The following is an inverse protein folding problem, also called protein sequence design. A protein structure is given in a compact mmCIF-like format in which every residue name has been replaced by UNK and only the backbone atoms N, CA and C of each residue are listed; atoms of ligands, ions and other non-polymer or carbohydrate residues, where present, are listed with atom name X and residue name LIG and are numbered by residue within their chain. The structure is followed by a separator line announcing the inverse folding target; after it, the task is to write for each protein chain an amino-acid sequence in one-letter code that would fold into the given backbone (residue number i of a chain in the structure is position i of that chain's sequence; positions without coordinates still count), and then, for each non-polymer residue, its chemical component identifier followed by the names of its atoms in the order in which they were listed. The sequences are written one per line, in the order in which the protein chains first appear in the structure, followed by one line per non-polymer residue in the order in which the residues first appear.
data_IF_980747831301
#
_entry.id   IF_980747831301
#
_cell.length_a   1.000
_cell.length_b   1.000
_cell.length_c   1.000
_cell.angle_alpha   90.00
_cell.angle_beta   90.00
_cell.angle_gamma   90.00
#
_symmetry.space_group_name_H-M   'P 1'
#
loop_
_entity.id
_entity.type
_entity.pdbx_description
1 polymer ?
#
# COMPACT_ATOMS: atom_id res chain seq x y z
N UNK A 1 -23.48 4.36 10.17
CA UNK A 1 -23.67 4.76 11.31
C UNK A 1 -25.48 6.29 10.95
N UNK A 2 -25.69 6.75 10.10
CA UNK A 2 -26.66 7.39 9.73
C UNK A 2 -28.16 6.68 9.58
N UNK A 3 -27.80 5.50 8.78
CA UNK A 3 -29.32 4.47 8.81
C UNK A 3 -29.30 3.96 9.85
N UNK A 4 -28.46 3.56 10.92
CA UNK A 4 -29.20 2.76 11.95
C UNK A 4 -29.53 3.48 13.31
N UNK A 5 -29.05 4.71 13.20
CA UNK A 5 -29.43 5.75 13.83
C UNK A 5 -30.70 6.45 13.71
N UNK A 6 -31.22 6.59 12.24
CA UNK A 6 -32.03 7.17 12.11
C UNK A 6 -33.30 6.49 11.90
N UNK A 7 -33.77 5.47 12.21
CA UNK A 7 -34.38 4.27 12.29
C UNK A 7 -35.11 3.90 13.50
N UNK A 8 -33.87 4.13 14.56
CA UNK A 8 -34.17 3.30 15.69
C UNK A 8 -35.45 4.30 16.86
N UNK A 9 -35.77 5.31 17.10
CA UNK A 9 -36.12 6.12 17.40
C UNK A 9 -37.97 5.96 17.06
N UNK A 10 -38.05 5.57 15.74
CA UNK A 10 -39.30 5.79 15.04
C UNK A 10 -40.10 4.32 15.50
N UNK A 11 -39.29 2.82 15.32
CA UNK A 11 -39.51 1.65 15.39
C UNK A 11 -39.60 1.58 16.91
N UNK A 12 -40.41 0.46 17.10
CA UNK A 12 -40.31 -0.33 18.79
C UNK A 12 -39.62 -1.74 18.24
N UNK A 13 -39.23 -2.18 17.09
CA UNK A 13 -38.34 -3.31 16.66
C UNK A 13 -38.14 -3.02 15.26
N UNK A 14 -36.65 -2.17 15.04
CA UNK A 14 -36.12 -1.99 14.77
C UNK A 14 -34.78 -3.31 13.95
N UNK A 15 -35.11 -3.63 12.82
CA UNK A 15 -34.20 -5.31 12.54
C UNK A 15 -33.39 -4.61 11.19
N UNK A 16 -32.01 -4.40 11.26
CA UNK A 16 -31.25 -4.93 10.61
C UNK A 16 -30.16 -5.65 10.03
N UNK A 17 -30.81 -6.44 9.08
CA UNK A 17 -29.89 -7.27 8.24
C UNK A 17 -28.23 -6.80 7.13
N UNK A 18 -27.37 -7.23 8.13
CA UNK A 18 -26.25 -6.95 7.29
C UNK A 18 -25.79 -8.24 6.98
N UNK A 19 -25.61 -8.30 5.53
CA UNK A 19 -24.97 -9.19 4.50
C UNK A 19 -23.16 -9.24 3.68
N UNK A 20 -22.42 -9.79 4.11
CA UNK A 20 -21.04 -9.04 3.36
C UNK A 20 -19.97 -10.22 3.67
N UNK A 21 -19.52 -9.90 2.83
CA UNK A 21 -17.91 -11.25 2.43
C UNK A 21 -17.10 -10.13 2.59
N UNK A 22 -15.49 -11.11 3.87
CA UNK A 22 -14.17 -10.57 3.79
C UNK A 22 -14.10 -9.47 2.93
N UNK A 23 -12.91 -9.00 3.55
CA UNK A 23 -12.79 -7.75 2.78
C UNK A 23 -10.82 -7.64 2.88
N UNK A 24 -10.49 -6.51 1.94
CA UNK A 24 -8.92 -6.42 1.87
C UNK A 24 -8.34 -5.17 3.16
N UNK A 25 -9.31 -4.71 3.76
CA UNK A 25 -9.29 -3.27 4.38
C UNK A 25 -9.82 -3.74 5.65
N UNK A 26 -8.66 -3.74 7.32
CA UNK A 26 -8.94 -4.13 8.18
C UNK A 26 -9.08 -2.85 9.44
N UNK A 27 -9.11 -1.83 8.53
CA UNK A 27 -9.30 -0.43 8.86
C UNK A 27 -10.86 -0.22 8.61
N UNK A 28 -11.47 -1.06 8.15
CA UNK A 28 -13.24 -0.75 7.74
C UNK A 28 -14.19 -0.98 8.83
N UNK A 29 -15.48 0.12 8.69
CA UNK A 29 -16.64 -0.85 9.60
C UNK A 29 -17.18 -2.39 8.98
N UNK A 30 -16.54 -2.38 8.32
CA UNK A 30 -16.58 -4.08 7.84
C UNK A 30 -16.11 -5.08 8.51
N UNK A 31 -14.46 -4.24 8.66
CA UNK A 31 -14.25 -5.33 9.19
C UNK A 31 -14.43 -5.19 11.55
N UNK A 32 -14.52 -3.78 11.90
CA UNK A 32 -14.97 -3.85 12.54
C UNK A 32 -16.24 -4.30 13.36
N UNK A 33 -17.19 -4.67 12.45
CA UNK A 33 -18.41 -5.67 12.55
C UNK A 33 -18.20 -6.78 12.00
N UNK A 34 -17.20 -7.43 11.84
CA UNK A 34 -16.76 -8.85 11.54
C UNK A 34 -15.94 -8.96 13.48
N UNK A 35 -14.81 -8.08 13.37
CA UNK A 35 -14.43 -8.21 14.73
C UNK A 35 -15.10 -8.49 16.30
N UNK A 36 -16.13 -7.56 16.05
CA UNK A 36 -17.54 -7.67 17.27
C UNK A 36 -18.63 -9.04 16.78
N UNK A 37 -18.35 -9.06 15.63
CA UNK A 37 -19.59 -10.74 15.53
C UNK A 37 -18.21 -12.35 16.02
N UNK A 38 -17.24 -11.75 15.81
CA UNK A 38 -16.36 -13.34 16.28
C UNK A 38 -16.09 -12.81 17.81
N UNK A 39 -15.90 -12.02 18.85
CA UNK A 39 -15.70 -11.80 19.78
C UNK A 39 -16.85 -12.03 20.53
N UNK A 40 -18.12 -11.94 19.97
CA UNK A 40 -19.90 -12.35 20.18
C UNK A 40 -19.75 -14.06 20.68
N UNK A 41 -18.59 -14.60 19.34
CA UNK A 41 -18.91 -16.15 18.88
C UNK A 41 -18.13 -16.63 19.90
N UNK A 42 -17.29 -16.38 20.48
CA UNK A 42 -16.03 -16.51 21.63
C UNK A 42 -16.41 -16.28 22.62
N UNK A 43 -17.28 -15.86 23.03
CA UNK A 43 -17.93 -15.61 24.37
C UNK A 43 -16.80 -14.16 24.80
N UNK A 44 -15.80 -13.48 24.28
CA UNK A 44 -15.62 -12.59 24.64
C UNK A 44 -16.11 -11.34 24.86
N UNK A 45 -17.33 -10.94 23.81
CA UNK A 45 -18.66 -10.29 24.02
C UNK A 45 -20.01 -10.57 24.18
N UNK A 46 -20.89 -9.67 25.41
CA UNK A 46 -22.34 -10.26 25.40
C UNK A 46 -22.78 -9.23 24.59
N UNK A 47 -23.86 -9.16 24.09
CA UNK A 47 -24.98 -8.16 22.96
C UNK A 47 -25.70 -9.18 22.45
N UNK A 48 -27.15 -9.26 23.50
CA UNK A 48 -28.56 -9.31 22.94
C UNK A 48 -29.27 -9.47 21.52
N UNK A 49 -28.42 -8.14 20.98
CA UNK A 49 -29.26 -7.34 20.33
C UNK A 49 -28.31 -7.88 19.11
N UNK A 50 -27.19 -8.44 18.96
CA UNK A 50 -26.40 -8.61 17.86
C UNK A 50 -26.57 -10.02 17.58
N UNK A 51 -27.02 -10.62 16.65
CA UNK A 51 -26.87 -12.28 16.17
C UNK A 51 -25.96 -12.64 15.28
N UNK A 52 -24.91 -12.92 15.46
CA UNK A 52 -23.43 -13.11 14.41
C UNK A 52 -23.52 -14.40 13.38
N UNK A 53 -23.65 -14.80 12.90
CA UNK A 53 -23.56 -15.86 11.87
C UNK A 53 -22.18 -15.65 11.12
N UNK A 54 -20.89 -16.66 10.96
CA UNK A 54 -20.01 -16.00 10.56
C UNK A 54 -19.79 -17.75 9.62
N UNK A 55 -19.61 -17.84 8.54
CA UNK A 55 -19.26 -18.99 7.37
C UNK A 55 -18.46 -18.53 6.93
N UNK A 56 -16.92 -19.57 6.80
CA UNK A 56 -15.63 -18.96 6.54
C UNK A 56 -14.55 -20.03 7.23
N UNK A 57 -13.00 -20.01 6.26
CA UNK A 57 -12.53 -20.79 6.60
C UNK A 57 -10.87 -20.12 7.26
N UNK A 58 -10.35 -20.70 8.81
CA UNK A 58 -9.42 -19.89 9.35
C UNK A 58 -7.96 -19.42 7.82
N UNK A 59 -7.11 -18.76 9.03
CA UNK A 59 -5.84 -18.41 7.93
C UNK A 59 -5.09 -20.15 7.90
N UNK A 60 -5.41 -20.55 8.94
CA UNK A 60 -4.29 -21.62 8.55
C UNK A 60 -4.74 -23.10 8.16
N UNK A 61 -5.75 -23.16 8.14
CA UNK A 61 -6.77 -24.66 7.18
C UNK A 61 -6.17 -24.45 5.35
N UNK A 62 -6.42 -25.48 5.56
CA UNK A 62 -5.53 -25.98 3.61
C UNK A 62 -7.12 -25.31 3.25
N UNK A 63 -6.65 -24.10 2.33
CA UNK A 63 -7.63 -23.66 1.32
C UNK A 63 -7.81 -24.23 0.16
N UNK A 64 -7.15 -25.46 -0.04
CA UNK A 64 -7.43 -26.79 -0.98
C UNK A 64 -8.08 -28.22 -0.69
N UNK A 65 -8.26 -27.94 0.39
CA UNK A 65 -9.34 -29.02 1.20
C UNK A 65 -10.89 -28.88 0.55
N UNK A 66 -11.53 -29.58 -0.25
CA UNK A 66 -12.69 -30.05 -0.27
C UNK A 66 -13.76 -29.62 1.16
N UNK A 67 -13.17 -29.89 2.26
CA UNK A 67 -13.93 -29.95 3.43
C UNK A 67 -13.91 -28.29 3.76
N UNK A 68 -12.61 -27.94 3.80
CA UNK A 68 -12.75 -26.53 4.23
C UNK A 68 -13.36 -25.17 2.96
N UNK A 69 -13.89 -26.23 2.09
CA UNK A 69 -14.21 -25.18 0.75
C UNK A 69 -15.75 -25.34 1.47
N UNK A 70 -16.75 -26.30 1.67
CA UNK A 70 -17.78 -26.84 2.17
C UNK A 70 -18.31 -26.38 3.85
N UNK A 71 -17.31 -26.01 4.49
CA UNK A 71 -17.15 -25.10 6.05
C UNK A 71 -17.80 -23.96 5.73
N UNK A 72 -17.01 -23.45 4.47
CA UNK A 72 -17.25 -21.95 4.52
C UNK A 72 -18.34 -21.41 3.24
N UNK A 73 -18.85 -22.40 2.61
CA UNK A 73 -20.09 -22.74 1.53
C UNK A 73 -21.16 -23.55 2.20
N UNK A 74 -21.88 -23.43 2.91
CA UNK A 74 -22.55 -24.09 3.52
C UNK A 74 -23.87 -25.11 2.51
N UNK A 75 -23.90 -24.31 0.98
CA UNK A 75 -24.97 -24.89 0.65
C UNK A 75 -24.09 -25.85 -1.09
N UNK A 76 -22.71 -25.59 -0.44
CA UNK A 76 -21.74 -26.25 -1.46
C UNK A 76 -22.26 -27.94 -2.14
N UNK A 77 -22.41 -27.55 -3.39
CA UNK A 77 -23.20 -28.97 -3.77
C UNK A 77 -24.36 -28.41 -4.35
N UNK A 78 -25.56 -28.00 -3.51
CA UNK A 78 -26.84 -27.77 -4.20
C UNK A 78 -26.88 -26.73 -5.09
N UNK A 79 -25.99 -25.51 -4.29
CA UNK A 79 -26.47 -24.00 -5.02
C UNK A 79 -24.92 -23.40 -5.86
N UNK A 80 -24.18 -23.73 -4.89
CA UNK A 80 -22.64 -23.83 -5.79
C UNK A 80 -22.10 -25.17 -6.63
N UNK A 81 -21.61 -25.81 -7.78
CA UNK A 81 -21.60 -26.69 -8.33
C UNK A 81 -19.96 -27.06 -7.23
N UNK A 82 -19.75 -28.19 -6.67
CA UNK A 82 -18.30 -28.37 -6.56
C UNK A 82 -16.85 -28.34 -7.16
N UNK A 83 -17.62 -28.68 -8.49
CA UNK A 83 -16.76 -28.67 -9.71
C UNK A 83 -16.09 -27.18 -10.31
N UNK A 84 -17.06 -26.07 -9.88
CA UNK A 84 -16.60 -24.61 -10.02
C UNK A 84 -15.59 -24.65 -8.90
N UNK A 85 -15.72 -24.65 -7.63
CA UNK A 85 -14.58 -24.25 -6.60
C UNK A 85 -13.81 -25.31 -7.29
N UNK A 86 -13.84 -26.29 -7.33
CA UNK A 86 -12.41 -26.80 -7.91
C UNK A 86 -11.95 -25.99 -9.24
N UNK A 87 -12.28 -25.78 -9.95
CA UNK A 87 -11.82 -25.33 -11.29
C UNK A 87 -11.11 -23.69 -10.60
N UNK A 88 -11.79 -23.06 -9.86
CA UNK A 88 -11.58 -22.11 -9.68
C UNK A 88 -10.30 -22.22 -8.19
N UNK A 89 -10.31 -22.73 -7.45
CA UNK A 89 -8.65 -23.67 -6.71
C UNK A 89 -7.89 -23.97 -7.73
N UNK A 90 -7.72 -24.61 -8.31
CA UNK A 90 -6.82 -25.35 -9.63
C UNK A 90 -6.49 -23.76 -10.10
N UNK A 91 -6.76 -22.64 -10.60
CA UNK A 91 -6.13 -21.73 -11.18
C UNK A 91 -6.02 -20.58 -10.47
N UNK A 92 -6.48 -20.50 -9.40
CA UNK A 92 -5.15 -20.08 -8.60
C UNK A 92 -4.08 -20.77 -7.41
N UNK A 93 -4.29 -22.12 -8.13
CA UNK A 93 -2.88 -22.69 -7.30
C UNK A 93 -1.94 -22.60 -8.91
N UNK A 94 -1.84 -22.15 -9.87
CA UNK A 94 -1.04 -21.52 -10.92
C UNK A 94 -1.08 -20.63 -11.05
N UNK A 95 -1.84 -19.60 -10.34
CA UNK A 95 -1.81 -18.29 -10.77
C UNK A 95 -1.43 -17.43 -9.02
N UNK A 96 -0.67 -17.09 -8.63
CA UNK A 96 -0.66 -16.76 -7.40
C UNK A 96 -1.36 -15.23 -7.05
N UNK A 97 -1.42 -14.69 -8.10
CA UNK A 97 -2.54 -13.64 -7.82
C UNK A 97 -3.84 -14.01 -7.77
N UNK A 98 -4.24 -14.82 -8.31
CA UNK A 98 -6.18 -15.04 -8.11
C UNK A 98 -6.04 -16.32 -6.67
N UNK A 99 -5.02 -16.95 -5.84
CA UNK A 99 -5.03 -17.37 -4.47
C UNK A 99 -5.98 -16.62 -3.18
N UNK A 100 -5.26 -15.26 -3.55
CA UNK A 100 -5.49 -14.02 -2.17
C UNK A 100 -7.31 -13.87 -2.59
N UNK A 101 -7.60 -14.15 -3.99
CA UNK A 101 -8.93 -13.89 -4.43
C UNK A 101 -9.97 -14.42 -4.31
N UNK A 102 -9.46 -16.08 -4.48
CA UNK A 102 -10.13 -17.48 -4.12
C UNK A 102 -10.41 -17.08 -2.30
N UNK A 103 -9.21 -17.13 -2.03
CA UNK A 103 -9.51 -17.19 -0.10
C UNK A 103 -10.38 -16.18 0.47
N UNK A 104 -10.70 -15.05 -0.34
CA UNK A 104 -11.94 -13.44 -0.26
C UNK A 104 -12.84 -14.09 -0.29
N UNK A 105 -12.78 -14.80 -1.65
CA UNK A 105 -14.01 -15.11 -2.25
C UNK A 105 -14.93 -16.28 -2.36
N UNK A 106 -13.93 -17.12 -2.32
CA UNK A 106 -14.41 -18.33 -1.49
C UNK A 106 -14.59 -18.92 -0.53
N UNK A 107 -13.82 -18.82 0.21
CA UNK A 107 -13.47 -19.31 1.72
C UNK A 107 -13.94 -17.85 3.24
N UNK A 108 -13.99 -16.83 2.01
CA UNK A 108 -14.39 -15.33 3.48
C UNK A 108 -13.40 -15.31 4.38
N UNK A 109 -12.06 -15.65 3.89
CA UNK A 109 -10.95 -15.20 4.72
C UNK A 109 -10.41 -13.41 4.08
N UNK A 110 -10.21 -12.97 5.33
CA UNK A 110 -9.55 -11.61 5.31
C UNK A 110 -8.36 -11.65 4.62
N UNK A 111 -8.17 -10.60 3.62
CA UNK A 111 -6.65 -11.39 3.45
C UNK A 111 -6.21 -9.63 2.90
N UNK A 112 -4.98 -9.71 3.83
CA UNK A 112 -4.16 -8.71 3.78
C UNK A 112 -3.84 -7.60 2.30
N UNK A 113 -4.25 -8.47 0.92
CA UNK A 113 -4.32 -7.70 -0.06
C UNK A 113 -4.74 -9.07 -1.40
N UNK A 114 -5.87 -8.27 -1.66
CA UNK A 114 -6.42 -8.75 -2.93
C UNK A 114 -5.41 -9.41 -4.33
N UNK A 115 -4.55 -8.54 -4.44
CA UNK A 115 -3.39 -8.89 -5.60
C UNK A 115 -2.05 -8.31 -4.73
N UNK A 116 -0.93 -9.09 -5.27
CA UNK A 116 0.35 -8.52 -4.99
C UNK A 116 0.83 -7.69 -5.87
N UNK A 117 1.08 -6.87 -5.88
CA UNK A 117 1.31 -6.07 -7.36
C UNK A 117 2.79 -6.72 -8.08
N UNK A 118 3.98 -6.81 -6.83
CA UNK A 118 4.98 -6.70 -6.56
C UNK A 118 5.15 -8.04 -6.07
N UNK A 119 6.01 -9.34 -6.36
CA UNK A 119 6.74 -10.35 -5.53
C UNK A 119 7.79 -9.79 -4.37
N UNK A 120 7.59 -9.65 -3.02
CA UNK A 120 8.65 -9.58 -2.31
C UNK A 120 9.92 -9.73 -2.27
N UNK A 121 10.11 -11.37 -2.77
CA UNK A 121 11.14 -11.62 -3.14
C UNK A 121 12.20 -11.46 -4.66
N UNK A 122 11.58 -10.73 -5.10
CA UNK A 122 12.05 -9.66 -6.35
C UNK A 122 12.62 -8.52 -5.88
N UNK A 123 11.78 -8.06 -4.88
CA UNK A 123 11.86 -6.28 -4.22
C UNK A 123 12.65 -6.51 -3.76
N UNK A 124 12.92 -7.64 -2.69
CA UNK A 124 13.94 -7.80 -1.92
C UNK A 124 15.32 -7.76 -2.41
N UNK A 125 15.63 -8.35 -3.56
CA UNK A 125 16.71 -8.93 -4.57
C UNK A 125 17.57 -7.54 -4.79
N UNK A 126 16.82 -6.30 -5.17
CA UNK A 126 16.86 -5.24 -5.57
C UNK A 126 17.46 -4.31 -4.22
N UNK A 127 17.94 -4.94 -2.98
CA UNK A 127 18.22 -4.11 -1.74
C UNK A 127 19.57 -4.37 -1.91
N UNK A 128 20.31 -3.35 -3.14
CA UNK A 128 22.10 -3.30 -2.82
C UNK A 128 22.28 -2.21 -1.87
N UNK A 129 23.36 -2.50 -1.25
CA UNK A 129 24.02 -1.30 -0.77
C UNK A 129 24.38 -0.23 -1.51
N UNK A 130 23.88 0.95 -1.59
CA UNK A 130 23.78 2.14 -2.76
C UNK A 130 24.70 3.16 -1.72
N UNK A 131 25.98 3.41 -1.85
CA UNK A 131 26.52 4.58 -1.30
C UNK A 131 26.04 6.13 -2.10
N UNK A 132 25.34 6.61 -1.48
CA UNK A 132 25.11 8.16 -2.13
C UNK A 132 26.15 8.95 -2.54
N UNK A 133 27.40 8.53 -1.53
CA UNK A 133 28.74 9.65 -1.96
C UNK A 133 29.47 9.32 -3.12
N UNK A 134 29.37 7.75 -4.25
CA UNK A 134 29.79 7.41 -5.27
C UNK A 134 28.93 7.86 -6.29
N UNK A 135 27.68 8.76 -5.99
CA UNK A 135 26.71 9.55 -6.53
C UNK A 135 26.53 10.87 -7.09
N UNK A 136 28.12 11.35 -6.38
CA UNK A 136 28.26 12.59 -6.40
C UNK A 136 28.22 12.93 -7.71
N UNK A 137 27.56 14.42 -8.16
CA UNK A 137 27.64 14.48 -9.48
C UNK A 137 27.11 14.23 -10.67
N UNK A 138 26.98 12.64 -10.54
CA UNK A 138 25.92 12.01 -11.61
C UNK A 138 24.65 12.78 -12.01
N UNK A 139 24.24 12.40 -13.15
CA UNK A 139 22.89 12.63 -13.80
C UNK A 139 21.86 12.43 -12.95
N UNK A 140 20.37 12.63 -12.45
CA UNK A 140 19.54 12.19 -12.01
C UNK A 140 18.03 13.09 -12.33
N UNK A 141 17.19 12.31 -12.29
CA UNK A 141 15.49 12.66 -12.03
C UNK A 141 14.84 12.65 -10.92
N UNK A 142 14.32 13.65 -10.37
CA UNK A 142 13.56 13.42 -9.20
C UNK A 142 11.77 13.37 -9.26
N UNK A 143 11.27 12.39 -8.37
CA UNK A 143 10.00 12.29 -8.18
C UNK A 143 9.44 12.71 -7.54
N UNK A 144 8.52 14.05 -7.26
CA UNK A 144 7.87 14.70 -5.97
C UNK A 144 6.22 14.44 -5.72
N UNK A 145 6.07 13.78 -4.43
CA UNK A 145 4.64 13.38 -4.65
C UNK A 145 4.58 14.05 -2.98
N UNK A 146 3.53 15.04 -2.45
CA UNK A 146 3.16 15.88 -1.39
C UNK A 146 2.01 15.54 -1.13
N UNK A 147 2.16 14.90 0.47
CA UNK A 147 0.75 14.97 1.27
C UNK A 147 1.17 16.12 1.83
N UNK A 148 -0.66 16.49 1.89
CA UNK A 148 -1.42 17.91 2.59
C UNK A 148 -1.44 17.68 4.21
N UNK A 149 -1.84 16.30 3.82
CA UNK A 149 -2.79 15.97 5.73
C UNK A 149 -2.51 14.39 6.41
N UNK A 150 -2.58 13.35 5.29
CA UNK A 150 -2.90 12.05 5.50
C UNK A 150 -1.78 10.95 5.16
N UNK A 151 -1.37 11.34 4.44
CA UNK A 151 -0.69 10.82 3.87
C UNK A 151 1.01 10.63 3.55
N UNK A 152 2.35 9.92 3.12
CA UNK A 152 3.69 10.24 3.31
C UNK A 152 3.83 11.03 2.21
N UNK A 153 4.82 12.20 2.63
CA UNK A 153 5.61 12.77 1.22
C UNK A 153 6.75 12.26 1.10
N UNK A 154 6.91 12.28 -0.30
CA UNK A 154 7.73 11.14 -0.87
C UNK A 154 9.01 12.07 -1.98
N UNK A 155 10.15 12.30 -2.00
CA UNK A 155 10.75 12.80 -2.96
C UNK A 155 11.72 11.80 -3.26
N UNK A 156 11.94 11.03 -4.41
CA UNK A 156 12.84 10.01 -4.77
C UNK A 156 13.55 10.76 -5.96
N UNK A 157 15.17 10.32 -6.15
CA UNK A 157 16.12 10.48 -6.90
C UNK A 157 16.64 8.91 -8.01
N UNK A 158 16.60 8.77 -9.20
CA UNK A 158 16.56 7.76 -10.20
C UNK A 158 17.51 8.35 -10.77
N UNK A 159 18.63 7.64 -10.37
CA UNK A 159 20.11 7.69 -11.15
C UNK A 159 19.96 6.29 -12.45
N UNK A 160 19.77 6.67 -13.38
CA UNK A 160 20.14 6.13 -15.00
C UNK A 160 21.62 5.58 -14.86
N UNK A 161 21.55 4.29 -15.93
CA UNK A 161 23.13 3.68 -15.47
C UNK A 161 23.65 4.24 -16.95
N UNK A 162 25.17 4.26 -16.43
CA UNK A 162 26.36 5.06 -17.17
C UNK A 162 26.44 4.01 -18.25
N UNK A 163 26.45 2.77 -17.98
CA UNK A 163 26.27 2.06 -19.30
C UNK A 163 25.59 0.30 -18.71
N UNK A 164 26.03 -0.37 -20.05
CA UNK A 164 24.95 -1.44 -19.87
C UNK A 164 25.26 -2.55 -18.65
N UNK A 165 26.38 -2.41 -18.12
CA UNK A 165 26.41 -3.41 -16.89
C UNK A 165 26.14 -2.44 -15.42
N UNK A 166 25.52 -1.43 -15.21
CA UNK A 166 25.22 -0.73 -14.31
C UNK A 166 23.55 -0.59 -14.07
N UNK A 167 23.21 -0.65 -12.94
CA UNK A 167 21.21 -0.46 -12.05
C UNK A 167 21.29 0.90 -11.77
N UNK A 168 19.76 0.99 -12.24
CA UNK A 168 19.23 2.04 -12.07
C UNK A 168 19.38 2.38 -10.38
N UNK A 169 20.19 3.26 -10.13
CA UNK A 169 20.14 3.41 -8.73
C UNK A 169 18.95 4.65 -7.94
N UNK A 170 18.16 4.31 -6.96
CA UNK A 170 17.17 4.84 -6.63
C UNK A 170 17.26 5.47 -4.89
N UNK A 171 17.75 6.71 -4.65
CA UNK A 171 17.53 7.11 -3.60
C UNK A 171 16.18 8.01 -2.96
N UNK A 172 15.41 7.04 -1.78
CA UNK A 172 14.33 7.79 -1.69
C UNK A 172 14.22 8.74 -0.41
N UNK A 173 13.67 9.65 -0.22
CA UNK A 173 13.24 10.14 1.29
C UNK A 173 11.96 10.60 1.61
N UNK A 174 11.62 10.54 3.08
CA UNK A 174 10.41 10.16 3.41
C UNK A 174 9.93 11.24 4.55
N UNK A 175 8.68 12.23 4.23
CA UNK A 175 8.66 13.07 5.47
C UNK A 175 6.85 12.47 6.24
N UNK A 176 6.92 12.59 7.54
CA UNK A 176 5.97 13.00 7.93
C UNK A 176 6.07 14.54 9.15
N UNK A 177 4.59 14.66 9.37
CA UNK A 177 4.78 15.80 10.80
C UNK A 177 5.18 14.81 11.85
N UNK A 178 5.69 15.00 12.70
CA UNK A 178 6.38 14.85 14.11
C UNK A 178 5.41 14.72 15.37
N UNK A 179 4.14 15.44 15.34
CA UNK A 179 2.92 15.60 15.76
C UNK A 179 2.03 14.81 15.55
N UNK A 180 1.81 14.21 14.40
CA UNK A 180 1.07 13.37 13.93
C UNK A 180 1.21 11.58 14.13
N UNK A 181 2.69 11.63 14.40
CA UNK A 181 3.55 9.83 14.43
C UNK A 181 2.73 9.32 15.25
N UNK A 182 2.37 9.40 16.27
CA UNK A 182 2.27 8.53 16.90
C UNK A 182 0.38 8.28 16.64
N UNK A 183 -0.31 9.07 16.41
CA UNK A 183 -1.39 8.77 15.82
C UNK A 183 -1.92 8.20 14.56
N UNK A 184 -0.38 8.22 13.60
CA UNK A 184 -0.33 7.29 12.65
C UNK A 184 -0.15 5.99 13.00
N UNK A 185 0.93 5.59 13.86
CA UNK A 185 0.88 4.48 14.31
C UNK A 185 -0.40 3.78 14.67
N UNK A 186 -1.01 4.32 15.45
CA UNK A 186 -1.83 3.84 15.80
C UNK A 186 -3.25 3.16 14.78
N UNK A 187 -3.58 4.92 14.14
CA UNK A 187 -4.19 4.26 12.98
C UNK A 187 -3.84 3.44 11.75
N UNK A 188 -3.07 3.33 11.38
CA UNK A 188 -2.44 2.83 10.25
C UNK A 188 -2.03 1.29 10.25
N UNK A 189 -1.81 1.25 11.46
CA UNK A 189 -0.65 0.00 12.09
C UNK A 189 0.25 -0.62 11.24
N UNK A 190 1.29 1.04 11.17
CA UNK A 190 2.70 0.80 10.81
C UNK A 190 3.37 1.90 11.43
N UNK A 191 4.80 0.81 11.61
CA UNK A 191 5.83 1.24 12.69
C UNK A 191 6.34 2.74 11.99
N UNK A 192 5.60 3.62 12.06
CA UNK A 192 6.46 4.75 11.66
C UNK A 192 7.68 5.18 12.65
N UNK A 193 7.27 5.05 13.73
CA UNK A 193 7.99 5.84 14.74
C UNK A 193 9.57 4.55 14.62
N UNK A 194 9.07 3.76 14.41
CA UNK A 194 10.56 2.79 14.24
C UNK A 194 11.18 2.94 13.26
N UNK A 195 10.69 3.34 12.23
CA UNK A 195 11.25 3.77 11.07
C UNK A 195 12.30 5.26 10.86
N UNK A 196 11.21 6.23 11.88
CA UNK A 196 11.90 7.19 11.61
C UNK A 196 13.11 7.14 12.52
N UNK A 197 13.40 6.60 13.85
CA UNK A 197 14.51 6.01 14.74
C UNK A 197 15.59 5.22 13.96
N UNK A 198 15.31 4.82 12.65
CA UNK A 198 16.23 3.83 11.69
C UNK A 198 16.79 4.75 10.86
N UNK A 199 16.08 6.16 10.83
CA UNK A 199 16.41 7.02 9.19
C UNK A 199 15.43 6.72 8.04
N UNK A 200 15.03 5.71 8.19
CA UNK A 200 14.54 5.53 6.64
C UNK A 200 13.22 6.69 6.96
N UNK A 201 12.37 7.53 7.65
CA UNK A 201 11.69 8.64 7.23
C UNK A 201 12.11 9.84 8.04
N UNK A 202 12.00 10.68 7.86
CA UNK A 202 12.15 12.48 8.44
C UNK A 202 10.93 12.78 9.08
N UNK A 203 11.00 13.61 9.98
CA UNK A 203 9.99 14.24 10.55
C UNK A 203 10.02 15.74 10.34
N UNK A 204 9.20 16.83 10.00
CA UNK A 204 8.91 17.83 10.03
C UNK A 204 8.70 18.27 11.49
N UNK A 205 8.79 19.35 12.06
CA UNK A 205 8.02 20.14 13.22
C UNK A 205 6.58 20.61 12.58
N UNK A 206 5.45 20.32 13.59
CA UNK A 206 4.68 20.38 13.71
C UNK A 206 3.56 19.42 12.98
N UNK A 207 2.00 19.83 12.96
CA UNK A 207 1.18 18.60 12.36
C UNK A 207 0.83 18.33 11.24
N UNK A 208 1.56 19.28 10.32
CA UNK A 208 1.55 19.65 8.74
C UNK A 208 2.78 19.20 8.03
N UNK A 209 2.97 18.86 7.38
CA UNK A 209 4.41 18.52 6.25
C UNK A 209 4.53 19.65 5.84
N UNK A 210 6.12 20.58 6.79
CA UNK A 210 6.85 21.53 5.99
C UNK A 210 7.66 21.68 5.25
N UNK A 211 6.50 21.89 3.76
CA UNK A 211 7.46 22.20 2.47
C UNK A 211 8.32 23.36 2.33
N UNK A 212 8.62 23.64 2.67
CA UNK A 212 10.44 24.91 3.35
C UNK A 212 11.03 23.96 3.56
N UNK A 213 11.12 23.27 4.39
CA UNK A 213 12.25 22.11 4.61
C UNK A 213 12.27 21.22 3.87
N UNK A 214 11.31 20.71 3.03
CA UNK A 214 12.07 19.80 2.17
C UNK A 214 12.38 20.44 0.54
N UNK A 215 11.99 21.93 0.31
CA UNK A 215 12.53 22.76 -0.76
C UNK A 215 13.87 22.91 -0.42
N UNK A 216 14.49 23.40 1.02
CA UNK A 216 15.61 22.89 1.10
C UNK A 216 16.65 22.16 1.25
N UNK A 217 15.93 20.88 1.45
CA UNK A 217 16.29 19.51 1.40
C UNK A 217 16.67 19.06 -0.14
N UNK A 218 15.79 19.26 -1.10
CA UNK A 218 16.25 19.59 -2.43
C UNK A 218 16.94 20.17 -2.97
N UNK A 219 16.77 21.57 -2.52
CA UNK A 219 18.06 22.55 -2.91
C UNK A 219 19.29 21.68 -2.72
N UNK A 220 19.52 21.24 -1.37
CA UNK A 220 21.21 20.44 -0.62
C UNK A 220 21.48 19.31 -1.65
N UNK A 221 20.42 18.40 -2.09
CA UNK A 221 20.72 17.30 -2.97
C UNK A 221 21.09 18.05 -4.35
N UNK A 222 20.49 19.02 -5.07
CA UNK A 222 21.19 20.10 -6.16
C UNK A 222 22.45 20.04 -6.09
N UNK A 223 23.07 20.45 -4.72
CA UNK A 223 24.60 20.77 -5.07
C UNK A 223 25.12 19.62 -5.22
N UNK A 224 24.82 18.60 -4.57
CA UNK A 224 25.33 17.13 -4.82
C UNK A 224 25.59 16.49 -6.12
N UNK A 225 24.06 16.22 -6.35
CA UNK A 225 23.55 15.95 -7.79
C UNK A 225 22.73 16.46 -8.69
N UNK A 226 23.34 15.78 -9.98
CA UNK A 226 23.02 16.53 -10.92
C UNK A 226 21.19 16.09 -11.95
N UNK A 227 20.55 16.87 -10.69
CA UNK A 227 19.19 16.54 -10.87
C UNK A 227 18.78 17.59 -12.21
N UNK A 228 18.14 16.98 -13.19
CA UNK A 228 18.08 17.18 -14.66
C UNK A 228 16.65 17.60 -14.86
N UNK A 229 15.43 16.50 -14.37
CA UNK A 229 13.59 17.54 -14.18
C UNK A 229 13.50 16.93 -12.70
N UNK A 230 12.51 17.48 -12.54
CA UNK A 230 11.81 16.59 -10.94
C UNK A 230 10.14 16.72 -11.63
N UNK A 231 9.97 15.35 -11.54
CA UNK A 231 8.48 15.02 -11.93
C UNK A 231 7.44 15.48 -10.68
N UNK A 232 6.49 16.08 -11.45
CA UNK A 232 5.08 16.24 -9.52
C UNK A 232 4.09 15.85 -9.70
N UNK A 233 3.34 15.71 -8.85
CA UNK A 233 1.90 15.76 -8.98
C UNK A 233 1.39 17.27 -9.17
N UNK A 234 0.33 17.63 -9.59
CA UNK A 234 0.26 19.35 -10.46
C UNK A 234 -1.22 19.14 -9.02
N UNK A 235 -0.98 18.43 -8.06
CA UNK A 235 -2.60 19.11 -6.95
C UNK A 235 -1.86 19.11 -5.81
N UNK A 236 -2.73 20.69 -5.27
CA UNK A 236 -1.74 21.49 -4.15
C UNK A 236 -0.70 21.78 -4.74
N UNK A 237 0.49 21.75 -5.28
CA UNK A 237 2.27 22.36 -5.07
C UNK A 237 2.03 23.34 -6.10
N UNK A 238 1.38 24.34 -6.24
CA UNK A 238 1.84 25.45 -7.18
C UNK A 238 3.02 26.34 -6.62
N UNK A 239 3.26 27.04 -4.80
CA UNK A 239 4.09 27.71 -4.51
C UNK A 239 5.30 26.79 -4.24
N UNK A 240 5.66 25.12 -4.21
CA UNK A 240 6.57 24.93 -4.28
C UNK A 240 6.86 24.16 -5.22
N UNK A 241 6.68 24.74 -6.38
CA UNK A 241 6.61 24.19 -8.42
C UNK A 241 7.47 25.36 -8.61
N UNK A 242 6.97 26.97 -8.37
CA UNK A 242 7.50 28.25 -8.19
C UNK A 242 8.94 28.42 -7.81
N UNK A 243 8.64 27.73 -5.99
CA UNK A 243 10.24 28.14 -5.64
C UNK A 243 11.02 27.21 -5.84
N UNK A 244 10.92 25.93 -6.34
CA UNK A 244 11.89 24.86 -6.78
C UNK A 244 12.55 25.32 -8.32
N UNK A 245 11.33 26.01 -9.25
CA UNK A 245 12.19 26.70 -10.65
C UNK A 245 12.85 27.89 -10.27
N UNK A 246 12.38 28.77 -8.85
CA UNK A 246 13.39 30.71 -8.52
C UNK A 246 14.85 29.72 -8.29
N UNK A 247 14.94 28.17 -7.56
CA UNK A 247 15.90 27.62 -6.94
C UNK A 247 16.84 27.02 -8.14
N UNK A 248 16.32 26.83 -9.70
CA UNK A 248 16.85 26.58 -10.80
C UNK A 248 16.67 25.55 -11.50
N UNK A 249 15.85 24.63 -11.03
CA UNK A 249 15.20 23.31 -11.26
C UNK A 249 14.53 23.43 -12.12
N UNK A 250 14.21 22.45 -12.92
CA UNK A 250 13.25 21.83 -14.07
C UNK A 250 12.65 21.04 -13.64
N UNK A 251 11.09 21.81 -13.13
CA UNK A 251 9.92 21.22 -12.46
C UNK A 251 8.45 20.56 -13.29
N UNK A 252 8.28 19.19 -13.87
CA UNK A 252 7.57 18.84 -14.93
C UNK A 252 6.16 17.99 -14.22
N UNK A 253 5.16 18.65 -15.00
CA UNK A 253 3.59 18.23 -14.34
C UNK A 253 3.41 16.88 -14.81
N UNK A 254 3.32 15.74 -13.65
CA UNK A 254 3.08 14.74 -14.24
C UNK A 254 1.87 13.97 -13.67
N UNK A 255 0.38 13.53 -14.42
CA UNK A 255 -0.80 13.27 -14.17
C UNK A 255 -0.23 11.77 -13.81
N UNK A 256 -1.60 11.69 -12.26
CA UNK A 256 -1.40 10.55 -11.82
C UNK A 256 -2.56 9.29 -12.41
N UNK A 257 -2.88 10.37 -13.53
CA UNK A 257 -3.88 9.18 -13.91
C UNK A 257 -3.60 7.95 -14.65
N UNK A 258 -4.33 6.69 -14.84
CA UNK A 258 -3.57 5.43 -15.60
C UNK A 258 -3.47 5.76 -16.88
N UNK A 259 -3.21 6.48 -17.54
CA UNK A 259 -2.59 6.66 -19.01
C UNK A 259 -1.21 6.92 -18.67
N UNK A 260 -0.87 7.60 -17.97
CA UNK A 260 0.33 8.33 -17.72
C UNK A 260 1.49 7.30 -16.52
N UNK A 261 0.86 6.91 -15.15
CA UNK A 261 1.03 5.68 -14.29
C UNK A 261 1.80 4.64 -15.12
N UNK A 262 0.78 3.94 -16.16
CA UNK A 262 0.70 2.38 -16.38
C UNK A 262 2.54 2.03 -17.05
N UNK A 263 2.40 2.89 -17.66
CA UNK A 263 3.65 2.66 -18.85
C UNK A 263 5.21 2.71 -17.62
N UNK A 264 5.53 3.86 -16.99
CA UNK A 264 6.32 3.74 -15.72
C UNK A 264 6.65 2.55 -14.64
N UNK A 265 5.08 2.79 -14.24
CA UNK A 265 4.95 1.04 -13.41
C UNK A 265 5.19 -0.04 -13.92
N UNK A 266 5.31 -0.42 -15.04
CA UNK A 266 5.23 -1.45 -15.68
C UNK A 266 6.82 -1.81 -16.03
N UNK A 267 7.61 -0.34 -16.26
CA UNK A 267 8.79 -0.65 -16.46
C UNK A 267 9.50 -0.92 -15.13
N UNK A 268 9.48 -0.33 -14.09
CA UNK A 268 9.16 -0.16 -12.57
C UNK A 268 9.75 -2.20 -12.57
N UNK A 269 8.14 -2.77 -12.34
CA UNK A 269 7.90 -3.90 -12.71
C UNK A 269 8.97 -4.85 -12.86
N UNK A 270 8.69 -4.31 -14.71
CA UNK A 270 10.22 -5.46 -15.50
C UNK A 270 11.51 -5.02 -14.59
N UNK A 271 12.21 -3.92 -14.76
CA UNK A 271 13.22 -3.26 -14.14
C UNK A 271 13.90 -4.52 -12.53
N UNK A 272 12.64 -4.51 -11.67
CA UNK A 272 12.45 -5.38 -10.62
C UNK A 272 12.86 -6.84 -10.39
N UNK A 273 12.39 -7.35 -12.12
CA UNK A 273 12.05 -8.70 -12.35
C UNK A 273 13.31 -9.31 -12.99
N UNK A 274 14.41 -8.03 -13.49
CA UNK A 274 15.36 -8.68 -13.92
C UNK A 274 16.96 -8.84 -12.93
N UNK A 275 16.82 -9.98 -12.13
CA UNK A 275 17.61 -9.93 -11.74
C UNK A 275 19.32 -10.55 -12.23
N UNK A 276 19.23 -10.98 -13.32
CA UNK A 276 20.47 -11.48 -14.05
C UNK A 276 20.33 -10.92 -15.55
N UNK A 277 21.26 -10.03 -15.26
CA UNK A 277 21.46 -9.47 -16.87
C UNK A 277 21.20 -8.19 -17.16
N UNK A 278 22.23 -7.38 -17.29
CA UNK A 278 22.43 -5.97 -17.97
C UNK A 278 21.32 -4.68 -17.61
N UNK A 279 20.48 -4.74 -16.89
CA UNK A 279 19.56 -4.03 -16.56
C UNK A 279 18.77 -4.17 -15.54
N UNK A 280 19.08 -3.50 -13.96
CA UNK A 280 18.59 -3.76 -12.95
C UNK A 280 18.01 -2.77 -11.98
N UNK A 281 17.88 -3.01 -10.86
CA UNK A 281 17.27 -1.65 -9.80
C UNK A 281 18.28 -1.85 -8.31
N UNK A 282 18.92 -1.08 -7.96
CA UNK A 282 19.48 -0.76 -6.67
C UNK A 282 18.75 0.13 -6.06
N UNK A 283 18.06 -0.08 -4.94
CA UNK A 283 17.08 0.56 -3.87
C UNK A 283 18.00 0.97 -2.62
N UNK A 284 18.55 2.16 -2.53
CA UNK A 284 19.01 2.16 -1.25
C UNK A 284 18.23 2.09 0.23
N UNK A 285 18.79 1.22 0.85
CA UNK A 285 18.40 0.82 2.41
C UNK A 285 19.36 1.66 3.05
N UNK A 286 19.18 2.40 3.89
CA UNK A 286 19.94 2.90 4.99
C UNK A 286 19.58 1.98 6.58
#
# INVERSE_FOLDING_TARGET
DVMTKGSGDARMQPLYFLITTAGTDTNSICYETHQKAVDILEGRKKDSTFYPVIYGAEMDEDWTDPKVWKKANPSLGETIGMDKVKAACESARQNPGEGNSFRQLRLNQWVKQAVRWMPMEKWDACAFPVDPEELEGRVCYGGLDLSSTTDLTCFCLVFPPEDESEPYYILPYYWLPEETLPLRVNRDHVPYDVWERQGYIQTTEGNVVHYGFIEKFIEALGEKYNIREIAFDRWGAIQMVQNLEGMGFTVVPMGQGFARMSPPTKELMKLSMIVSGYTWLAIFHR
#
